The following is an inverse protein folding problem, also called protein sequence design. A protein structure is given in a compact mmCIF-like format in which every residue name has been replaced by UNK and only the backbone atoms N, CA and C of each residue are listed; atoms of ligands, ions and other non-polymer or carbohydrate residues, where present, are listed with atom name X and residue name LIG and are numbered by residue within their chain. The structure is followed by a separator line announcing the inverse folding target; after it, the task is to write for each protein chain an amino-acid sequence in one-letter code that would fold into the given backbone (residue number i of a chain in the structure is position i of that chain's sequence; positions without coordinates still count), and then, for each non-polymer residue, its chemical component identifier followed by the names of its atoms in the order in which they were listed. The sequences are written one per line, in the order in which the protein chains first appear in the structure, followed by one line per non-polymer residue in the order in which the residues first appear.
data_IF_597964462725
#
_entry.id   IF_597964462725
#
_cell.length_a   1.000
_cell.length_b   1.000
_cell.length_c   1.000
_cell.angle_alpha   90.00
_cell.angle_beta   90.00
_cell.angle_gamma   90.00
#
_symmetry.space_group_name_H-M   'P 1'
#
loop_
_entity.id
_entity.type
_entity.pdbx_description
1 polymer ?
#
# COMPACT_ATOMS: atom_id res chain seq x y z
N UNK A 1 27.65 16.20 8.02
CA UNK A 1 28.00 15.14 7.72
C UNK A 1 26.55 14.45 8.01
N UNK A 2 25.77 13.40 7.16
CA UNK A 2 24.29 12.93 7.94
C UNK A 2 24.98 10.83 8.14
N UNK A 3 25.37 10.72 9.45
CA UNK A 3 25.31 8.85 9.75
C UNK A 3 24.28 8.32 9.02
N UNK A 4 24.84 7.51 8.58
CA UNK A 4 24.30 6.20 7.89
C UNK A 4 24.13 4.88 8.73
N UNK A 5 23.59 4.24 9.56
CA UNK A 5 23.45 2.55 10.04
C UNK A 5 23.02 1.86 8.98
N UNK A 6 23.42 0.54 8.34
CA UNK A 6 22.76 -0.13 8.23
C UNK A 6 23.62 -1.69 8.74
N UNK A 7 21.90 -2.46 9.15
CA UNK A 7 22.41 -3.70 9.42
C UNK A 7 21.79 -4.55 8.45
N UNK A 8 22.54 -5.70 8.27
CA UNK A 8 22.20 -6.63 7.61
C UNK A 8 21.90 -7.75 7.82
N UNK A 9 20.83 -8.70 8.16
CA UNK A 9 21.00 -10.17 9.08
C UNK A 9 20.46 -11.06 7.72
N UNK A 10 21.16 -12.12 7.99
CA UNK A 10 21.21 -13.31 6.94
C UNK A 10 20.96 -14.30 8.07
N UNK A 11 20.90 -15.46 7.26
CA UNK A 11 20.71 -16.98 7.67
C UNK A 11 22.21 -17.56 8.53
N UNK A 12 22.30 -16.76 9.79
CA UNK A 12 23.53 -16.96 10.62
C UNK A 12 24.92 -15.93 10.50
N UNK A 13 24.15 -14.80 9.72
CA UNK A 13 25.46 -13.57 10.03
C UNK A 13 24.76 -13.18 10.20
N UNK A 14 25.34 -11.72 10.99
CA UNK A 14 24.83 -9.91 10.71
C UNK A 14 26.23 -8.80 10.42
N UNK A 15 25.83 -8.18 9.35
CA UNK A 15 26.68 -7.01 9.03
C UNK A 15 26.40 -5.83 8.90
N UNK A 16 26.83 -4.93 9.94
CA UNK A 16 26.79 -3.40 10.16
C UNK A 16 27.48 -2.75 9.94
N UNK A 17 27.66 -1.93 9.04
CA UNK A 17 28.12 -0.87 8.12
C UNK A 17 27.47 0.78 8.95
N UNK A 18 28.26 1.56 9.16
CA UNK A 18 28.37 2.62 9.89
C UNK A 18 28.78 3.66 8.94
N UNK A 19 28.61 4.27 8.00
CA UNK A 19 28.89 5.19 7.35
C UNK A 19 28.48 6.59 7.60
N UNK A 20 29.86 7.78 6.85
CA UNK A 20 29.03 8.73 7.08
C UNK A 20 28.96 9.59 5.56
N UNK A 21 28.15 10.17 5.07
CA UNK A 21 27.30 10.79 4.35
C UNK A 21 28.04 12.17 4.00
N UNK A 22 27.88 12.53 3.22
CA UNK A 22 27.43 13.85 2.77
C UNK A 22 26.10 14.75 3.04
N UNK A 23 25.48 15.05 3.96
CA UNK A 23 23.94 16.33 3.81
C UNK A 23 24.08 17.44 3.40
N UNK A 24 23.70 16.92 1.92
CA UNK A 24 23.79 17.38 0.62
C UNK A 24 22.17 17.27 0.09
N UNK A 25 21.21 18.45 -0.20
CA UNK A 25 20.43 17.92 -1.18
C UNK A 25 20.53 16.99 -2.19
N UNK A 26 21.08 17.70 -2.86
CA UNK A 26 21.59 16.65 -4.26
C UNK A 26 22.14 15.18 -4.03
N UNK A 27 23.00 15.42 -3.70
CA UNK A 27 24.26 14.37 -3.19
C UNK A 27 23.59 13.67 -2.34
N UNK A 28 22.61 13.76 -0.87
CA UNK A 28 22.71 12.76 -0.30
C UNK A 28 22.14 11.74 0.12
N UNK A 29 21.00 12.33 -1.28
CA UNK A 29 19.87 10.43 -2.09
C UNK A 29 20.78 9.96 -2.58
N UNK A 30 21.63 10.09 -3.39
CA UNK A 30 22.27 9.06 -3.99
C UNK A 30 23.62 8.13 -3.18
N UNK A 31 24.20 9.21 -2.86
CA UNK A 31 24.90 8.49 -1.84
C UNK A 31 24.34 7.71 -0.98
N UNK A 32 23.68 7.83 -0.18
CA UNK A 32 22.98 6.73 0.33
C UNK A 32 22.20 5.60 -0.40
N UNK A 33 22.15 6.01 -1.34
CA UNK A 33 21.23 5.03 -2.37
C UNK A 33 22.27 3.79 -2.64
N UNK A 34 23.64 4.78 -3.29
CA UNK A 34 24.97 3.65 -3.58
C UNK A 34 25.28 3.09 -2.14
N UNK A 35 24.92 3.80 -1.21
CA UNK A 35 26.06 2.84 0.02
C UNK A 35 25.14 2.08 0.88
N UNK A 36 23.96 1.84 0.57
CA UNK A 36 22.89 0.98 1.07
C UNK A 36 22.81 -0.71 -0.37
N UNK A 37 23.14 -0.08 -1.51
CA UNK A 37 23.43 -1.15 -2.53
C UNK A 37 24.37 -1.41 -2.68
N UNK A 38 25.93 -0.89 -1.97
CA UNK A 38 27.43 -1.54 -1.60
C UNK A 38 27.54 -2.48 -0.35
N UNK A 39 26.79 -1.93 0.51
CA UNK A 39 26.67 -2.55 1.93
C UNK A 39 26.02 -3.94 1.76
N UNK A 40 25.10 -4.35 0.84
CA UNK A 40 23.98 -5.21 0.47
C UNK A 40 24.98 -6.18 -0.63
N UNK A 41 25.60 -5.41 -1.53
CA UNK A 41 26.36 -6.47 -2.63
C UNK A 41 27.19 -7.17 -2.05
N UNK A 42 27.97 -6.53 -0.68
CA UNK A 42 29.37 -6.77 0.30
C UNK A 42 28.57 -8.15 0.56
N UNK A 43 27.65 -8.25 1.26
CA UNK A 43 26.94 -9.05 2.40
C UNK A 43 26.38 -10.18 1.50
N UNK A 44 25.64 -9.78 0.71
CA UNK A 44 24.82 -10.65 -0.04
C UNK A 44 24.80 -10.66 -1.56
N UNK A 45 24.13 -11.46 -2.39
CA UNK A 45 23.89 -11.51 -3.94
C UNK A 45 23.09 -10.66 -4.35
N UNK A 46 23.03 -9.19 -4.81
CA UNK A 46 22.15 -8.27 -5.31
C UNK A 46 20.77 -8.94 -5.89
N UNK A 47 21.04 -9.95 -6.85
CA UNK A 47 20.48 -11.12 -7.66
C UNK A 47 20.13 -12.39 -6.98
N UNK A 48 18.81 -12.84 -7.02
CA UNK A 48 18.45 -14.42 -6.23
C UNK A 48 16.99 -14.18 -5.65
N UNK A 49 16.13 -15.12 -5.53
CA UNK A 49 14.89 -15.01 -5.16
C UNK A 49 15.27 -14.89 -3.69
N UNK A 50 14.57 -13.81 -3.15
CA UNK A 50 15.17 -13.55 -1.92
C UNK A 50 13.64 -12.45 -1.45
N UNK A 51 13.39 -12.66 0.06
CA UNK A 51 12.64 -12.23 0.76
C UNK A 51 13.16 -11.13 1.56
N UNK A 52 13.12 -9.96 1.83
CA UNK A 52 13.48 -8.89 2.43
C UNK A 52 12.48 -8.10 3.53
N UNK A 53 12.43 -8.19 4.75
CA UNK A 53 12.03 -7.86 5.53
C UNK A 53 12.95 -6.51 5.99
N UNK A 54 12.03 -5.41 6.09
CA UNK A 54 13.40 -4.11 6.06
C UNK A 54 12.48 -2.93 7.10
N UNK A 55 13.44 -2.73 7.73
CA UNK A 55 12.68 -1.13 8.56
C UNK A 55 13.69 0.12 8.73
N UNK A 56 13.27 0.87 8.34
CA UNK A 56 13.79 2.07 8.93
C UNK A 56 13.36 3.30 9.55
N UNK A 57 14.59 4.13 9.98
CA UNK A 57 14.15 5.26 10.79
C UNK A 57 15.20 6.49 10.35
N UNK A 58 14.46 7.22 10.31
CA UNK A 58 14.93 8.58 9.85
C UNK A 58 14.60 9.30 10.53
N UNK A 59 15.82 10.42 11.31
CA UNK A 59 15.65 10.92 12.28
C UNK A 59 15.89 12.51 11.92
N UNK A 60 15.21 13.52 11.98
CA UNK A 60 15.34 14.94 11.23
C UNK A 60 14.87 16.17 12.35
N UNK A 61 15.79 16.80 12.44
CA UNK A 61 15.90 18.11 13.63
C UNK A 61 14.36 18.45 13.62
N UNK A 62 14.12 18.95 14.86
CA UNK A 62 13.15 19.23 15.68
C UNK A 62 12.24 18.54 15.10
N UNK A 63 12.00 17.66 14.81
CA UNK A 63 10.62 16.56 14.27
C UNK A 63 10.76 15.29 14.97
N UNK A 64 9.36 14.56 15.30
CA UNK A 64 9.45 13.25 15.28
C UNK A 64 10.22 12.12 14.27
N UNK A 65 10.65 11.17 14.73
CA UNK A 65 11.64 10.61 13.73
C UNK A 65 10.35 9.51 12.69
N UNK A 66 10.73 9.67 11.28
CA UNK A 66 10.32 8.79 10.23
C UNK A 66 10.39 7.21 10.27
N UNK A 67 9.62 6.64 10.91
CA UNK A 67 10.13 5.25 11.01
C UNK A 67 8.99 4.71 10.13
N UNK A 68 9.12 3.91 9.11
CA UNK A 68 8.50 2.42 8.55
C UNK A 68 9.05 1.15 8.13
N UNK A 69 8.57 0.17 7.97
CA UNK A 69 8.88 -1.21 7.57
C UNK A 69 8.11 -1.59 6.17
N UNK A 70 8.57 -2.27 5.62
CA UNK A 70 8.24 -2.90 4.09
C UNK A 70 8.97 -4.59 4.32
N UNK A 71 7.92 -4.86 3.38
CA UNK A 71 9.14 -6.41 2.66
C UNK A 71 8.99 -7.02 1.56
N UNK A 72 9.84 -6.80 0.91
CA UNK A 72 9.88 -7.18 -0.33
C UNK A 72 10.64 -8.55 -1.08
N UNK A 73 10.08 -9.35 -2.18
CA UNK A 73 10.33 -10.35 -2.40
C UNK A 73 10.38 -10.26 -4.11
N UNK A 74 10.45 -11.49 -4.33
CA UNK A 74 11.01 -11.82 -5.66
C UNK A 74 12.73 -12.18 -5.87
N UNK A 75 12.96 -11.91 -7.46
CA UNK A 75 14.24 -11.89 -8.32
C UNK A 75 15.10 -10.81 -7.96
N UNK A 76 14.56 -9.74 -7.51
CA UNK A 76 14.63 -8.85 -7.19
C UNK A 76 14.65 -8.20 -6.01
N UNK A 77 14.28 -8.87 -5.16
CA UNK A 77 13.71 -8.14 -3.82
C UNK A 77 14.65 -7.45 -3.10
N UNK A 78 16.53 -7.33 -3.26
CA UNK A 78 17.38 -6.70 -2.41
C UNK A 78 17.35 -5.46 -3.24
N UNK A 79 17.28 -5.31 -4.16
CA UNK A 79 16.89 -4.03 -5.15
C UNK A 79 15.96 -3.42 -5.14
N UNK A 80 14.94 -4.01 -5.13
CA UNK A 80 13.43 -3.55 -4.38
C UNK A 80 13.85 -2.90 -2.97
N UNK A 81 14.31 -3.54 -2.51
CA UNK A 81 14.48 -2.75 -0.84
C UNK A 81 15.67 -1.82 -1.16
N UNK A 82 16.54 -1.76 -1.57
CA UNK A 82 17.00 -0.60 -1.50
C UNK A 82 16.39 0.98 -2.33
N UNK A 83 15.58 0.46 -3.26
CA UNK A 83 14.65 1.81 -3.81
C UNK A 83 13.54 2.57 -2.53
N UNK A 84 12.92 1.22 -2.05
CA UNK A 84 11.73 1.16 -0.96
C UNK A 84 12.61 1.93 -0.33
N UNK A 85 13.60 1.70 0.69
CA UNK A 85 14.29 2.28 1.88
C UNK A 85 14.78 3.73 1.69
N UNK A 86 15.30 4.17 0.53
CA UNK A 86 15.93 5.23 0.68
C UNK A 86 15.27 6.26 -0.33
N UNK A 87 13.64 5.83 -1.12
CA UNK A 87 12.87 6.89 -1.46
C UNK A 87 12.48 7.75 -0.28
N UNK A 88 12.03 7.43 0.70
CA UNK A 88 11.63 8.62 1.94
C UNK A 88 12.83 9.31 2.10
N UNK A 89 14.23 9.52 2.39
CA UNK A 89 14.87 10.09 2.19
C UNK A 89 15.25 11.14 1.08
N UNK A 90 14.68 10.58 -0.37
CA UNK A 90 15.29 11.47 -1.64
C UNK A 90 14.20 11.80 -1.32
N UNK A 91 12.77 11.72 -1.24
CA UNK A 91 11.71 12.69 -1.22
C UNK A 91 11.40 13.99 -0.14
N UNK A 92 11.78 13.47 1.49
CA UNK A 92 12.25 14.37 2.34
C UNK A 92 13.65 15.63 1.55
N UNK A 93 14.49 15.34 1.76
CA UNK A 93 15.70 16.57 1.04
C UNK A 93 15.32 17.01 -0.48
N UNK A 94 14.44 16.77 -1.06
CA UNK A 94 14.17 17.02 -2.62
C UNK A 94 12.79 17.93 -2.38
N UNK A 95 12.00 17.82 -1.11
CA UNK A 95 10.87 18.64 -0.73
C UNK A 95 10.99 20.41 -1.56
N UNK A 96 9.64 20.83 -2.03
CA UNK A 96 10.35 22.15 -2.22
C UNK A 96 9.55 22.80 -1.31
N UNK A 97 9.53 22.47 0.06
CA UNK A 97 8.37 23.55 1.13
C UNK A 97 8.91 24.19 1.70
N UNK A 98 10.22 23.33 2.56
CA UNK A 98 10.87 23.83 3.54
C UNK A 98 12.36 23.18 3.37
N UNK A 99 13.33 23.98 3.68
CA UNK A 99 14.68 22.95 4.10
C UNK A 99 14.82 22.18 5.52
N UNK A 100 15.19 21.05 5.09
CA UNK A 100 15.17 20.24 6.02
C UNK A 100 16.93 19.63 6.52
N UNK A 101 16.82 19.15 7.32
CA UNK A 101 18.30 18.44 8.25
C UNK A 101 18.17 17.33 8.83
N UNK A 102 18.06 16.22 8.07
CA UNK A 102 18.47 14.38 8.06
C UNK A 102 19.95 14.20 9.36
N UNK A 103 19.42 14.08 10.82
CA UNK A 103 20.16 13.55 11.83
C UNK A 103 21.21 12.25 11.80
N UNK A 104 20.36 11.59 11.23
CA UNK A 104 20.36 10.16 10.84
C UNK A 104 19.52 9.25 10.44
N UNK A 105 20.32 8.39 9.61
CA UNK A 105 19.34 7.47 8.89
C UNK A 105 19.72 6.07 9.39
N UNK A 106 18.97 5.10 9.97
CA UNK A 106 19.00 3.88 10.26
C UNK A 106 18.10 2.65 9.44
N UNK A 107 19.21 1.28 9.10
CA UNK A 107 18.58 0.56 8.03
C UNK A 107 18.36 -0.81 8.50
N UNK A 108 17.32 -1.39 8.88
CA UNK A 108 17.45 -2.64 9.12
C UNK A 108 16.92 -4.05 7.91
N UNK A 109 17.46 -4.98 7.38
CA UNK A 109 17.29 -5.36 6.78
C UNK A 109 17.43 -7.21 6.99
N UNK A 110 16.58 -7.94 6.58
CA UNK A 110 16.64 -9.11 7.55
C UNK A 110 16.05 -10.29 5.90
N UNK A 111 17.12 -10.83 5.58
CA UNK A 111 17.04 -11.48 4.31
C UNK A 111 17.32 -13.02 4.17
N UNK A 112 16.25 -13.60 3.38
CA UNK A 112 15.93 -14.77 3.31
C UNK A 112 16.08 -15.06 2.21
N UNK A 113 16.90 -16.30 1.91
CA UNK A 113 17.13 -16.94 0.54
C UNK A 113 15.68 -17.77 -0.25
N UNK A 114 14.72 -17.18 -0.09
CA UNK A 114 13.37 -17.60 -0.69
C UNK A 114 12.14 -16.93 -1.17
N UNK A 115 11.75 -16.77 -2.12
CA UNK A 115 11.32 -15.39 -2.75
C UNK A 115 9.34 -16.14 -2.32
N UNK A 116 8.70 -15.10 -1.20
CA UNK A 116 7.32 -15.21 -0.98
C UNK A 116 6.95 -14.38 -1.66
N UNK A 117 6.55 -14.85 -2.82
CA UNK A 117 5.73 -13.65 -3.84
C UNK A 117 4.68 -14.53 -3.78
N UNK A 118 3.74 -14.15 -3.46
CA UNK A 118 1.91 -14.03 -4.42
C UNK A 118 1.10 -13.84 -5.42
N UNK A 119 0.37 -14.06 -6.26
CA UNK A 119 -0.82 -13.08 -7.00
C UNK A 119 -2.00 -13.62 -6.75
N UNK A 120 -3.09 -12.35 -6.63
CA UNK A 120 -4.14 -12.72 -5.81
C UNK A 120 -4.62 -13.22 -7.59
N UNK A 121 -5.03 -14.42 -7.45
CA UNK A 121 -6.04 -15.04 -8.88
C UNK A 121 -7.42 -15.21 -9.17
N UNK A 122 -7.80 -15.16 -7.73
CA UNK A 122 -9.20 -15.60 -7.86
C UNK A 122 -9.99 -15.42 -6.19
N UNK A 123 -11.41 -14.39 -6.52
CA UNK A 123 -11.75 -14.55 -5.71
C UNK A 123 -13.66 -15.47 -5.88
N UNK A 124 -13.81 -15.98 -4.51
CA UNK A 124 -14.94 -16.69 -4.18
C UNK A 124 -15.98 -16.10 -2.86
N UNK A 125 -17.27 -15.61 -2.94
CA UNK A 125 -18.16 -15.10 -1.91
C UNK A 125 -18.74 -16.79 -2.04
N UNK A 126 -19.33 -17.09 -0.22
CA UNK A 126 -20.62 -17.96 -0.21
C UNK A 126 -21.55 -17.35 -0.22
N UNK A 127 -22.09 -15.93 -0.31
CA UNK A 127 -23.37 -15.77 -0.99
C UNK A 127 -23.36 -15.32 -2.32
N UNK A 128 -24.43 -15.48 -2.67
CA UNK A 128 -24.98 -14.91 -4.42
C UNK A 128 -25.61 -13.82 -3.95
N UNK A 129 -26.90 -13.85 -3.12
CA UNK A 129 -27.60 -12.45 -2.27
C UNK A 129 -27.09 -11.88 -1.40
N UNK A 130 -27.13 -10.99 -1.10
CA UNK A 130 -26.71 -9.91 -0.22
C UNK A 130 -27.84 -8.57 0.33
N UNK A 131 -27.87 -8.57 1.43
CA UNK A 131 -28.32 -7.61 2.26
C UNK A 131 -28.00 -6.71 3.20
N UNK A 132 -28.25 -5.67 3.50
CA UNK A 132 -27.56 -4.74 4.70
C UNK A 132 -27.67 -5.55 5.69
N UNK A 133 -26.22 -5.45 6.64
CA UNK A 133 -25.97 -6.03 8.01
C UNK A 133 -25.04 -7.25 8.05
N UNK A 134 -25.24 -8.05 6.37
CA UNK A 134 -24.83 -9.37 5.99
C UNK A 134 -23.19 -9.40 6.24
N UNK A 135 -22.92 -10.20 6.71
CA UNK A 135 -21.81 -10.81 6.64
C UNK A 135 -21.40 -12.05 5.57
N UNK A 136 -20.63 -11.54 4.89
CA UNK A 136 -20.18 -12.15 3.74
C UNK A 136 -18.11 -13.22 3.89
N UNK A 137 -18.21 -14.12 3.10
CA UNK A 137 -17.76 -14.98 3.23
C UNK A 137 -16.95 -15.09 1.86
N UNK A 138 -15.34 -14.80 2.09
CA UNK A 138 -14.84 -14.14 0.77
C UNK A 138 -13.43 -15.47 0.74
N UNK A 139 -13.24 -15.93 -0.13
CA UNK A 139 -12.32 -17.21 0.15
C UNK A 139 -11.32 -16.50 -1.24
N UNK A 140 -9.91 -16.09 -0.85
CA UNK A 140 -9.24 -15.25 -1.82
C UNK A 140 -8.17 -16.18 -2.40
N UNK A 141 -8.08 -16.79 -3.63
CA UNK A 141 -6.94 -17.51 -3.65
C UNK A 141 -5.52 -16.73 -4.26
N UNK A 142 -4.69 -17.27 -3.44
CA UNK A 142 -3.20 -16.27 -4.04
C UNK A 142 -2.59 -17.40 -4.63
N UNK A 143 -1.57 -17.83 -5.97
CA UNK A 143 -0.93 -18.18 -6.40
C UNK A 143 0.44 -17.82 -6.27
N UNK A 144 1.23 -19.03 -5.68
CA UNK A 144 2.16 -18.68 -4.79
C UNK A 144 3.11 -18.88 -6.32
N UNK A 145 4.60 -17.82 -6.30
CA UNK A 145 5.71 -18.03 -7.26
C UNK A 145 6.13 -19.09 -7.38
N UNK A 146 6.22 -20.29 -8.52
CA UNK A 146 6.70 -21.58 -8.32
C UNK A 146 6.10 -22.58 -7.37
N UNK A 147 4.75 -22.11 -6.70
CA UNK A 147 4.08 -23.09 -5.81
C UNK A 147 2.62 -23.03 -5.57
N UNK A 148 2.20 -23.90 -5.02
CA UNK A 148 0.44 -24.26 -4.84
C UNK A 148 -0.47 -23.12 -4.87
N UNK A 149 -1.43 -22.98 -4.74
CA UNK A 149 -2.67 -22.08 -4.44
C UNK A 149 -3.07 -22.33 -3.20
N UNK A 150 -2.85 -20.88 -2.39
CA UNK A 150 -2.96 -20.81 -0.99
C UNK A 150 -4.22 -19.96 -1.31
N UNK A 151 -4.80 -20.21 -0.31
CA UNK A 151 -6.24 -19.56 0.04
C UNK A 151 -6.20 -18.66 1.40
N UNK A 152 -7.18 -17.56 1.24
CA UNK A 152 -6.82 -16.39 2.41
C UNK A 152 -8.48 -16.48 2.63
N UNK A 153 -9.04 -17.01 3.57
CA UNK A 153 -10.62 -16.38 3.91
C UNK A 153 -10.58 -15.50 4.63
N UNK A 154 -12.22 -14.77 4.36
CA UNK A 154 -11.84 -13.21 4.91
C UNK A 154 -13.27 -13.06 5.28
N UNK A 155 -13.61 -12.30 6.00
CA UNK A 155 -15.19 -12.24 6.33
C UNK A 155 -15.55 -9.75 6.27
N UNK A 156 -16.51 -10.00 5.43
CA UNK A 156 -16.85 -8.58 5.09
C UNK A 156 -18.07 -8.53 5.52
N UNK A 157 -18.13 -8.00 6.89
CA UNK A 157 -19.72 -6.81 6.99
C UNK A 157 -20.24 -6.08 6.07
N UNK A 158 -21.54 -5.93 5.46
CA UNK A 158 -22.01 -4.98 4.94
C UNK A 158 -22.67 -4.04 5.87
N UNK A 159 -22.47 -2.81 5.93
CA UNK A 159 -22.75 -2.22 7.08
C UNK A 159 -24.65 -1.92 6.69
N UNK A 160 -25.19 -1.43 8.30
CA UNK A 160 -26.66 -1.92 8.26
C UNK A 160 -27.63 -0.81 7.64
N UNK A 161 -26.60 0.61 7.49
CA UNK A 161 -27.39 1.24 6.85
C UNK A 161 -27.06 1.47 5.81
N UNK A 162 -26.90 0.44 4.83
CA UNK A 162 -26.84 0.07 2.95
C UNK A 162 -28.15 0.48 2.27
N UNK A 163 -28.00 1.18 1.74
CA UNK A 163 -29.65 1.52 0.84
C UNK A 163 -29.60 -0.05 -0.31
N UNK A 164 -30.12 -0.06 -1.04
CA UNK A 164 -30.82 -1.03 -2.23
C UNK A 164 -29.66 -0.44 -3.03
N UNK A 165 -28.53 -0.93 -3.53
CA UNK A 165 -27.65 -0.28 -4.38
C UNK A 165 -26.81 -1.31 -4.58
N UNK A 166 -25.43 -0.83 -5.94
CA UNK A 166 -24.47 -1.78 -6.48
C UNK A 166 -23.46 -0.98 -5.27
N UNK A 167 -22.72 -1.64 -5.31
CA UNK A 167 -21.66 -1.73 -3.95
C UNK A 167 -20.17 -2.08 -5.00
N UNK A 168 -18.83 -2.11 -4.81
CA UNK A 168 -17.62 -2.69 -5.38
C UNK A 168 -17.00 -2.95 -4.43
N UNK A 169 -16.64 -4.10 -4.48
CA UNK A 169 -15.74 -4.93 -3.34
C UNK A 169 -14.58 -4.91 -4.36
N UNK A 170 -13.17 -4.31 -3.82
CA UNK A 170 -11.64 -4.68 -4.26
C UNK A 170 -11.08 -5.39 -3.43
N UNK A 171 -10.69 -6.13 -4.03
CA UNK A 171 -9.42 -7.30 -3.47
C UNK A 171 -8.36 -7.07 -4.16
N UNK A 172 -7.37 -6.27 -3.62
CA UNK A 172 -5.93 -5.66 -3.73
C UNK A 172 -4.83 -5.83 -3.17
N UNK A 173 -3.85 -6.11 -3.73
CA UNK A 173 -2.16 -5.72 -3.22
C UNK A 173 -2.12 -4.87 -2.69
N UNK A 174 -1.23 -3.96 -1.72
CA UNK A 174 -0.49 -3.00 -0.90
C UNK A 174 -0.25 -1.99 -2.37
N UNK A 175 0.07 -2.79 -3.33
CA UNK A 175 0.79 -1.28 -4.49
C UNK A 175 -0.10 -1.45 -5.63
N UNK A 176 -1.18 -2.48 -5.53
CA UNK A 176 -2.60 -1.98 -6.64
C UNK A 176 -3.57 -0.89 -6.28
N UNK A 177 -3.66 -1.30 -4.59
CA UNK A 177 -4.39 0.07 -4.19
C UNK A 177 -3.68 1.34 -3.76
N UNK A 178 -2.32 1.35 -2.96
CA UNK A 178 -1.63 2.97 -3.57
C UNK A 178 -2.33 3.07 -5.38
N UNK A 179 -1.83 2.34 -6.12
CA UNK A 179 -1.97 3.27 -7.19
C UNK A 179 -3.68 3.54 -7.63
N UNK A 180 -4.28 2.80 -6.67
CA UNK A 180 -6.10 3.08 -7.60
C UNK A 180 -6.59 4.10 -6.45
N UNK A 181 -6.09 4.41 -5.68
CA UNK A 181 -6.45 5.35 -4.13
C UNK A 181 -5.70 6.70 -4.38
N UNK A 182 -4.35 7.01 -5.08
CA UNK A 182 -3.85 8.00 -5.61
C UNK A 182 -4.25 8.56 -7.13
N UNK A 183 -5.19 7.47 -7.76
CA UNK A 183 -6.12 8.08 -8.78
C UNK A 183 -7.74 8.76 -8.13
N UNK A 184 -7.89 7.80 -6.93
CA UNK A 184 -9.26 8.02 -6.41
C UNK A 184 -8.89 9.40 -5.92
N UNK A 185 -8.48 9.84 -4.82
CA UNK A 185 -8.17 10.74 -4.02
C UNK A 185 -6.71 11.42 -4.33
N UNK A 186 -6.25 11.45 -4.77
CA UNK A 186 -4.86 12.40 -5.33
C UNK A 186 -4.27 13.63 -5.04
N UNK A 187 -5.10 14.07 -3.75
CA UNK A 187 -5.04 15.55 -3.05
C UNK A 187 -4.65 14.58 -1.75
N UNK A 188 -4.26 13.26 -1.31
CA UNK A 188 -3.94 12.28 -0.21
C UNK A 188 -2.64 12.12 -0.49
N UNK A 189 -2.38 11.67 -1.53
CA UNK A 189 -1.02 10.97 -2.49
C UNK A 189 -0.14 12.66 -2.71
N UNK A 190 -0.23 13.21 -2.78
CA UNK A 190 0.43 14.74 -3.44
C UNK A 190 0.29 15.72 -2.02
N UNK A 191 1.76 15.42 -1.22
CA UNK A 191 2.00 16.51 -0.29
C UNK A 191 1.83 17.82 -0.84
N UNK A 192 1.76 18.74 0.53
CA UNK A 192 0.56 20.04 0.43
C UNK A 192 2.12 21.33 0.62
N UNK A 193 2.56 20.82 1.86
CA UNK A 193 3.44 20.69 2.91
C UNK A 193 4.52 19.99 3.37
N UNK A 194 5.14 20.56 4.49
CA UNK A 194 6.25 19.18 4.71
C UNK A 194 5.70 17.92 5.75
N UNK A 195 4.84 18.60 6.34
CA UNK A 195 3.72 17.65 7.42
C UNK A 195 3.25 16.87 6.71
N UNK A 196 2.80 17.50 5.77
CA UNK A 196 2.04 16.28 4.80
C UNK A 196 2.47 15.33 4.31
N UNK A 197 3.62 15.89 3.80
CA UNK A 197 4.61 14.62 3.23
C UNK A 197 5.17 13.59 4.06
N UNK A 198 5.54 14.39 5.44
CA UNK A 198 5.99 13.04 6.47
C UNK A 198 4.48 12.12 6.77
N UNK A 199 3.51 12.53 6.98
CA UNK A 199 2.24 11.41 6.86
C UNK A 199 2.06 9.92 5.60
N UNK A 200 2.62 11.30 4.29
CA UNK A 200 2.31 10.15 3.17
C UNK A 200 3.24 9.17 3.68
N UNK A 201 4.24 9.49 3.69
CA UNK A 201 5.50 8.62 3.86
C UNK A 201 5.71 7.58 5.46
N UNK A 202 4.92 7.79 6.02
CA UNK A 202 4.71 7.07 7.33
C UNK A 202 3.76 6.30 7.61
N UNK A 203 2.75 6.58 6.48
CA UNK A 203 1.62 5.88 6.26
C UNK A 203 1.56 4.61 4.95
N UNK A 204 2.93 4.31 4.39
CA UNK A 204 2.74 3.50 3.17
C UNK A 204 2.25 1.64 4.02
N UNK A 205 1.26 1.48 3.10
CA UNK A 205 0.92 -0.27 3.28
C UNK A 205 2.38 -1.47 3.17
N UNK A 206 2.23 -2.07 4.08
CA UNK A 206 2.96 -3.35 3.37
C UNK A 206 2.99 -3.86 2.24
N UNK A 207 3.71 -4.27 1.82
CA UNK A 207 3.48 -4.92 0.59
C UNK A 207 3.28 -6.45 0.73
N UNK A 208 3.27 -6.98 1.98
CA UNK A 208 2.88 -8.24 2.60
C UNK A 208 1.18 -8.16 3.27
N UNK A 209 0.51 -6.75 2.36
CA UNK A 209 -0.81 -6.94 2.92
C UNK A 209 -1.55 -7.14 1.93
N UNK A 210 -2.91 -7.70 2.02
CA UNK A 210 -3.70 -8.06 0.90
C UNK A 210 -5.08 -7.01 1.83
N UNK A 211 -5.37 -6.08 1.01
CA UNK A 211 -6.60 -4.78 1.17
C UNK A 211 -7.76 -5.30 0.85
N UNK A 212 -9.02 -5.51 1.66
CA UNK A 212 -10.54 -5.54 1.05
C UNK A 212 -10.51 -4.04 1.39
N UNK A 213 -11.44 -3.49 0.07
CA UNK A 213 -12.02 -2.42 0.24
C UNK A 213 -12.96 -2.36 -0.13
N UNK A 214 -14.44 -1.74 0.78
CA UNK A 214 -15.89 -1.97 0.01
C UNK A 214 -16.28 -0.56 -0.21
N UNK A 215 -16.44 -0.30 -1.67
CA UNK A 215 -16.83 0.74 -2.31
C UNK A 215 -18.60 1.19 -2.36
N UNK A 216 -19.31 2.31 -1.97
CA UNK A 216 -20.65 2.57 -2.58
C UNK A 216 -20.12 3.10 -4.12
N UNK A 217 -20.93 3.19 -4.81
CA UNK A 217 -21.29 3.79 -6.10
C UNK A 217 -21.64 5.24 -6.36
N UNK A 218 -22.18 5.56 -4.74
CA UNK A 218 -22.42 7.13 -4.58
C UNK A 218 -21.57 8.05 -4.28
N UNK A 219 -21.22 9.53 -5.03
CA UNK A 219 -20.06 10.61 -4.52
C UNK A 219 -19.90 10.66 -3.41
N UNK A 220 -18.82 10.67 -2.55
CA UNK A 220 -18.51 11.03 -1.59
C UNK A 220 -17.47 12.57 -1.33
N UNK A 221 -16.43 13.14 -0.29
CA UNK A 221 -16.73 14.27 -0.50
C UNK A 221 -14.98 14.23 0.24
N UNK A 222 -14.02 14.94 -0.35
CA UNK A 222 -12.89 15.39 0.54
C UNK A 222 -12.82 16.22 1.38
N UNK A 223 -12.22 16.69 2.09
CA UNK A 223 -12.10 18.04 3.34
C UNK A 223 -10.64 17.64 3.62
N UNK A 224 -9.85 18.68 2.89
CA UNK A 224 -8.26 19.14 3.13
C UNK A 224 -7.21 17.86 2.57
N UNK A 225 -7.99 17.41 1.84
CA UNK A 225 -7.60 15.97 1.10
C UNK A 225 -7.50 14.83 1.98
N UNK A 226 -8.31 14.92 3.28
CA UNK A 226 -9.19 13.36 3.88
C UNK A 226 -10.55 13.47 3.19
N UNK A 227 -10.44 11.81 2.78
CA UNK A 227 -11.84 11.57 2.60
C UNK A 227 -12.79 11.29 4.29
N UNK A 228 -13.96 11.87 4.06
CA UNK A 228 -14.95 12.13 4.99
C UNK A 228 -15.90 11.14 4.93
N UNK A 229 -16.00 10.02 5.59
CA UNK A 229 -17.01 8.77 5.57
C UNK A 229 -18.46 9.31 5.78
N UNK A 230 -19.27 8.79 4.81
CA UNK A 230 -20.71 8.62 5.58
C UNK A 230 -21.03 10.48 5.61
N UNK A 231 -20.97 11.42 5.25
CA UNK A 231 -21.91 12.43 5.31
C UNK A 231 -23.43 12.03 4.85
N UNK A 232 -24.57 12.71 5.08
CA UNK A 232 -25.54 12.70 4.12
C UNK A 232 -25.82 13.69 3.24
N UNK A 233 -26.11 12.75 1.99
CA UNK A 233 -26.18 14.03 0.94
C UNK A 233 -26.88 15.44 0.73
N UNK A 234 -27.78 15.37 1.93
CA UNK A 234 -27.83 16.92 2.57
C UNK A 234 -26.44 17.87 2.54
N UNK A 235 -25.94 17.06 3.73
CA UNK A 235 -24.41 17.80 3.79
C UNK A 235 -23.43 17.61 2.46
N UNK A 236 -23.38 16.96 2.00
CA UNK A 236 -22.50 16.66 0.98
C UNK A 236 -22.84 17.29 0.05
N UNK A 237 -24.57 17.97 -0.54
CA UNK A 237 -24.33 19.05 -1.08
C UNK A 237 -24.50 20.20 -1.29
N UNK A 238 -24.54 20.82 0.63
CA UNK A 238 -24.10 21.97 0.95
C UNK A 238 -22.52 22.29 0.97
N UNK A 239 -21.44 20.92 1.26
CA UNK A 239 -20.36 21.59 1.28
C UNK A 239 -20.27 21.50 -0.35
N UNK A 240 -20.70 20.92 -1.26
CA UNK A 240 -20.43 21.13 -2.70
C UNK A 240 -20.89 22.65 -3.09
N UNK A 241 -21.70 23.55 -2.57
CA UNK A 241 -21.95 24.79 -2.27
C UNK A 241 -20.99 25.43 -1.93
N UNK A 242 -20.39 25.61 -1.34
CA UNK A 242 -19.53 26.14 -0.67
C UNK A 242 -17.68 25.68 -0.79
N UNK A 243 -17.59 25.81 -2.50
CA UNK A 243 -16.50 25.46 -3.56
C UNK A 243 -15.27 26.54 -3.26
N UNK A 244 -16.34 27.66 -3.34
CA UNK A 244 -15.27 28.90 -3.01
C UNK A 244 -14.08 28.67 -2.43
N UNK A 245 -13.83 27.85 -1.45
CA UNK A 245 -12.62 28.02 -0.36
C UNK A 245 -11.65 27.28 -1.08
N UNK A 246 -11.91 25.94 -2.52
CA UNK A 246 -10.99 24.85 -3.04
C UNK A 246 -9.93 24.02 -1.89
N UNK A 247 -11.06 23.91 -0.75
CA UNK A 247 -10.62 22.59 0.37
C UNK A 247 -11.09 21.91 0.47
N UNK A 248 -12.54 21.48 -0.79
CA UNK A 248 -13.49 20.39 -0.99
C UNK A 248 -13.50 20.08 -2.15
N UNK A 249 -13.11 18.71 -2.32
CA UNK A 249 -13.75 18.02 -3.75
C UNK A 249 -14.51 16.76 -3.59
N UNK A 250 -15.12 16.59 -4.87
CA UNK A 250 -15.96 14.76 -4.66
C UNK A 250 -15.07 14.23 -5.13
N UNK A 251 -15.65 12.79 -4.58
CA UNK A 251 -14.57 11.31 -4.84
C UNK A 251 -15.61 11.00 -5.52
N UNK A 252 -15.68 10.02 -6.72
CA UNK A 252 -16.55 9.15 -7.46
C UNK A 252 -17.62 8.34 -6.73
N UNK A 253 -16.56 7.82 -5.73
CA UNK A 253 -16.87 6.20 -4.76
C UNK A 253 -16.32 6.83 -3.18
N UNK A 254 -16.93 6.35 -2.60
CA UNK A 254 -17.35 6.51 -0.91
C UNK A 254 -16.65 5.19 0.09
N UNK A 255 -15.57 5.36 0.41
CA UNK A 255 -15.55 3.93 1.32
C UNK A 255 -16.07 3.65 2.21
N UNK A 256 -16.95 2.41 2.02
CA UNK A 256 -17.74 2.40 3.65
C UNK A 256 -17.27 1.32 4.45
N UNK A 257 -16.19 0.38 4.04
CA UNK A 257 -15.47 -0.39 4.91
C UNK A 257 -14.24 -0.57 4.72
N UNK A 258 -13.12 -0.59 4.99
CA UNK A 258 -11.54 -1.45 4.42
C UNK A 258 -11.19 -2.48 5.75
N UNK A 259 -10.76 -3.53 5.44
CA UNK A 259 -9.88 -4.70 6.00
C UNK A 259 -8.64 -5.02 5.65
N UNK A 260 -7.67 -4.59 6.32
CA UNK A 260 -6.24 -5.42 6.12
C UNK A 260 -5.63 -6.27 6.81
N UNK A 261 -5.53 -7.67 5.63
CA UNK A 261 -4.90 -8.81 5.99
C UNK A 261 -3.39 -9.32 6.43
N UNK A 262 -2.65 -9.34 7.13
CA UNK A 262 -1.38 -9.55 7.01
C UNK A 262 -1.14 -10.74 6.15
N UNK A 263 -0.52 -11.16 5.16
CA UNK A 263 -0.18 -12.70 4.54
C UNK A 263 1.35 -13.02 4.57
N UNK A 264 1.93 -14.03 4.19
CA UNK A 264 2.93 -14.68 4.42
C UNK A 264 3.76 -14.09 3.08
N UNK A 265 3.32 -13.55 2.22
CA UNK A 265 4.10 -13.35 0.86
C UNK A 265 3.95 -12.04 0.57
N UNK A 266 4.69 -10.90 -0.26
CA UNK A 266 4.69 -10.27 -1.27
C UNK A 266 3.63 -10.25 -2.46
N UNK A 267 2.13 -9.84 -2.17
CA UNK A 267 0.84 -9.63 -3.36
C UNK A 267 1.54 -8.62 -4.39
N UNK A 268 0.81 -9.72 -5.63
CA UNK A 268 0.36 -8.87 -7.04
C UNK A 268 -0.91 -8.92 -7.06
N UNK A 269 -1.27 -7.49 -7.89
CA UNK A 269 -2.75 -8.19 -8.91
C UNK A 269 -4.17 -7.92 -7.82
N UNK A 270 -4.99 -7.95 -8.58
CA UNK A 270 -6.24 -7.34 -7.63
C UNK A 270 -7.62 -7.99 -8.15
N UNK A 271 -8.54 -7.94 -7.77
CA UNK A 271 -9.78 -8.43 -8.13
C UNK A 271 -10.94 -7.87 -7.50
N UNK A 272 -11.63 -7.61 -8.38
CA UNK A 272 -13.02 -6.55 -8.44
C UNK A 272 -14.33 -7.61 -8.68
N UNK A 273 -15.08 -6.99 -7.31
CA UNK A 273 -16.27 -7.93 -7.44
C UNK A 273 -17.67 -6.93 -7.38
N UNK A 274 -18.72 -6.98 -7.82
CA UNK A 274 -19.93 -6.04 -7.83
C UNK A 274 -20.77 -6.69 -6.82
N UNK A 275 -21.20 -6.12 -5.66
CA UNK A 275 -22.14 -6.58 -5.33
C UNK A 275 -23.31 -5.87 -5.33
N UNK A 276 -24.68 -6.39 -5.59
CA UNK A 276 -26.13 -5.89 -5.68
C UNK A 276 -26.56 -6.12 -4.47
N UNK A 277 -26.82 -5.22 -3.38
CA UNK A 277 -27.08 -5.19 -2.02
C UNK A 277 -29.14 -4.50 -2.54
N UNK A 278 -30.06 -5.95 -1.84
CA UNK A 278 -31.32 -5.59 -1.92
C UNK A 278 -31.89 -6.67 -2.70
N UNK A 279 -33.30 -6.73 -2.95
CA UNK A 279 -34.66 -7.92 -3.35
C UNK A 279 -34.34 -8.48 -4.78
N UNK A 280 -32.84 -8.14 -5.52
CA UNK A 280 -32.13 -9.06 -6.73
C UNK A 280 -32.18 -10.62 -6.68
N UNK A 281 -32.62 -11.47 -7.33
CA UNK A 281 -32.35 -12.58 -6.69
C UNK A 281 -30.54 -13.11 -7.50
N UNK A 282 -30.04 -12.57 -8.40
CA UNK A 282 -28.82 -12.83 -8.81
C UNK A 282 -27.80 -11.32 -8.31
N UNK A 283 -27.48 -11.33 -7.28
CA UNK A 283 -26.57 -10.42 -6.69
C UNK A 283 -24.96 -10.39 -7.01
N UNK A 284 -24.02 -10.95 -7.51
CA UNK A 284 -23.23 -10.62 -7.85
C UNK A 284 -22.15 -10.72 -9.40
N UNK A 285 -21.39 -9.37 -10.18
CA UNK A 285 -21.53 -9.51 -10.91
C UNK A 285 -18.95 -9.61 -10.73
N UNK A 286 -18.49 -10.37 -11.32
CA UNK A 286 -17.57 -10.25 -11.69
C UNK A 286 -16.82 -9.60 -12.47
N UNK A 287 -16.13 -8.51 -12.32
CA UNK A 287 -15.35 -7.69 -13.01
C UNK A 287 -13.46 -7.85 -13.55
N UNK A 288 -13.64 -8.40 -14.03
CA UNK A 288 -11.75 -8.89 -14.24
C UNK A 288 -11.55 -9.37 -15.40
N UNK A 289 -10.64 -9.26 -16.35
CA UNK A 289 -10.07 -9.77 -17.51
C UNK A 289 -10.07 -11.50 -17.20
N UNK A 290 -10.95 -12.11 -18.08
CA UNK A 290 -10.55 -13.51 -17.99
C UNK A 290 -9.01 -14.01 -18.15
N UNK A 291 -8.37 -14.57 -17.89
CA UNK A 291 -6.76 -15.28 -18.30
C UNK A 291 -7.69 -16.12 -19.27
N UNK A 292 -6.30 -16.30 -20.49
CA UNK A 292 -6.63 -16.58 -21.93
C UNK A 292 -7.35 -17.92 -21.54
N UNK A 293 -8.67 -17.94 -22.31
CA UNK A 293 -9.27 -19.38 -22.18
C UNK A 293 -8.41 -20.34 -22.85
N UNK A 294 -7.72 -21.63 -22.25
CA UNK A 294 -6.93 -22.75 -22.61
C UNK A 294 -7.84 -23.14 -23.92
N UNK A 295 -6.36 -22.72 -25.54
CA UNK A 295 -7.55 -23.72 -26.53
C UNK A 295 -6.94 -24.77 -26.36
N UNK A 296 -8.53 -25.74 -26.52
CA UNK A 296 -8.05 -27.25 -26.76
C UNK A 296 -7.33 -27.69 -28.06
N UNK A 297 -6.22 -28.19 -27.91
CA UNK A 297 -6.05 -29.19 -29.23
C UNK A 297 -6.73 -30.92 -28.55
#
# INVERSE_FOLDING_TARGET
MMPAQIEIISAGDSRRFNIELLNDRDFGPILLRTALASAIISSEKLTGETTVAAKGRISVAGRSPLVFENVYAGPAGLGLAVLGLTTPVNRLLRNPYEEIHIESVTYTLEVEEDARVGRIESVRLDKTHIEAGDSIGIVISVRKYLGDLQKIDAMLKIPEQTDDQRLVLHIVSASSYLKMESKRVPDEYRAKHLEHLFRILGRVEKNDTLILQLLSARAGVTVEGREVSTLPPSVVSAMNLSRESGSVRSVRQTILKEVRIPTDSVLSGSQTVVLLVGREKNGVIFAGKAGPTGGKK
#
